data_IF_752452755668
#
_entry.id   IF_752452755668
#
_cell.length_a   1.000
_cell.length_b   1.000
_cell.length_c   1.000
_cell.angle_alpha   90.00
_cell.angle_beta   90.00
_cell.angle_gamma   90.00
#
_symmetry.space_group_name_H-M   'P 1'
#
loop_
_entity.id
_entity.type
_entity.pdbx_description
1 polymer ?
#
# COMPACT_ATOMS: atom_id res chain seq x y z
N UNK A 1 1.57 -21.38 14.91
CA UNK A 1 1.09 -21.16 14.06
C UNK A 1 1.62 -19.69 13.86
N UNK A 2 1.96 -19.04 12.74
CA UNK A 2 2.65 -18.02 12.75
C UNK A 2 1.43 -17.23 11.95
N UNK A 3 0.66 -16.27 11.85
CA UNK A 3 -0.33 -15.59 11.08
C UNK A 3 0.76 -14.95 9.70
N UNK A 4 0.19 -15.46 8.80
CA UNK A 4 0.96 -15.01 7.65
C UNK A 4 0.21 -13.62 7.43
N UNK A 5 0.62 -12.28 7.12
CA UNK A 5 0.42 -11.03 7.00
C UNK A 5 0.55 -11.33 5.23
N UNK A 6 -0.53 -11.45 4.21
CA UNK A 6 -0.45 -10.66 2.89
C UNK A 6 -0.60 -9.30 3.15
N UNK A 7 0.28 -9.12 1.92
CA UNK A 7 0.65 -7.44 1.64
C UNK A 7 -0.31 -6.60 0.82
N UNK A 8 -0.94 -5.88 1.24
CA UNK A 8 -1.74 -5.42 0.58
C UNK A 8 -0.85 -4.05 -0.61
N UNK A 9 -1.85 -3.88 -1.92
CA UNK A 9 -0.65 -2.82 -2.51
C UNK A 9 -0.96 -1.20 -2.28
N UNK A 10 0.01 -0.85 -1.66
CA UNK A 10 -0.01 1.05 -1.03
C UNK A 10 -0.89 1.75 -2.13
N UNK A 11 -1.28 1.69 -3.28
CA UNK A 11 -2.00 2.36 -4.24
C UNK A 11 -3.26 1.88 -4.72
N UNK A 12 -3.59 0.71 -3.78
CA UNK A 12 -5.36 -0.34 -4.22
C UNK A 12 -5.29 -1.08 -2.87
N UNK A 13 -5.73 -0.30 -1.57
CA UNK A 13 -5.36 -0.93 0.03
C UNK A 13 -6.77 -1.80 -0.05
N UNK A 14 -7.45 -2.15 -1.19
CA UNK A 14 -8.30 -3.18 -1.50
C UNK A 14 -7.82 -4.53 -1.93
N UNK A 15 -6.66 -4.43 -2.65
CA UNK A 15 -6.61 -5.66 -3.24
C UNK A 15 -4.94 -6.02 -2.46
N UNK A 16 -4.85 -7.68 -2.69
CA UNK A 16 -3.36 -8.13 -2.05
C UNK A 16 -2.54 -7.62 -3.16
N UNK A 17 -1.46 -7.87 -2.99
CA UNK A 17 -0.03 -7.34 -3.76
C UNK A 17 0.06 -8.55 -4.28
N UNK A 18 -0.17 -8.09 -6.33
CA UNK A 18 -0.12 -9.56 -7.30
C UNK A 18 1.26 -9.09 -7.79
N UNK A 19 2.46 -8.53 -7.32
CA UNK A 19 3.61 -8.68 -7.88
C UNK A 19 3.81 -8.51 -9.42
N UNK A 20 3.13 -7.42 -9.52
CA UNK A 20 3.19 -6.61 -11.14
C UNK A 20 4.29 -6.17 -11.47
N UNK A 21 5.62 -5.71 -10.64
CA UNK A 21 6.20 -5.13 -11.22
C UNK A 21 7.79 -6.12 -10.81
N UNK A 22 8.10 -6.23 -12.37
CA UNK A 22 9.70 -7.15 -11.89
C UNK A 22 10.19 -7.03 -11.67
N UNK A 23 10.98 -7.71 -10.56
CA UNK A 23 11.83 -7.91 -9.37
C UNK A 23 11.48 -8.06 -7.98
N UNK A 24 10.20 -7.22 -8.04
CA UNK A 24 9.43 -6.99 -6.93
C UNK A 24 9.02 -8.18 -5.91
N UNK A 25 9.06 -8.68 -4.60
CA UNK A 25 8.74 -9.44 -3.38
C UNK A 25 7.72 -8.84 -2.76
N UNK A 26 7.47 -7.38 -2.94
CA UNK A 26 6.53 -6.93 -2.00
C UNK A 26 6.68 -5.43 -2.42
N UNK A 27 5.77 -4.72 -1.62
CA UNK A 27 5.49 -3.33 -1.26
C UNK A 27 6.54 -2.37 -1.21
N UNK A 28 7.44 -2.93 -0.33
CA UNK A 28 9.05 -2.28 0.14
C UNK A 28 9.89 -2.36 -0.74
N UNK A 29 10.41 -3.11 -2.43
CA UNK A 29 10.94 -3.08 -3.20
C UNK A 29 9.74 -3.02 -4.40
N UNK A 30 8.60 -2.45 -4.31
CA UNK A 30 8.23 -2.48 -5.44
C UNK A 30 8.45 -1.19 -5.96
N UNK A 31 9.24 -0.32 -7.35
CA UNK A 31 9.38 0.63 -8.00
C UNK A 31 8.03 1.50 -8.23
N UNK A 32 6.87 0.86 -8.68
CA UNK A 32 6.07 2.30 -8.14
C UNK A 32 5.40 2.45 -6.64
N UNK A 33 5.93 1.87 -6.34
CA UNK A 33 5.37 2.55 -4.88
C UNK A 33 6.91 3.34 -4.22
N UNK A 34 7.79 3.08 -4.20
CA UNK A 34 9.09 4.17 -4.76
C UNK A 34 8.81 5.38 -5.10
N UNK A 35 8.22 5.56 -6.36
CA UNK A 35 8.20 6.75 -7.28
C UNK A 35 6.77 7.54 -6.10
N UNK A 36 6.05 6.74 -5.84
CA UNK A 36 5.07 7.56 -4.72
C UNK A 36 5.41 8.16 -3.40
N UNK A 37 6.11 7.11 -2.82
CA UNK A 37 6.57 7.47 -1.85
C UNK A 37 7.70 8.77 -1.97
N UNK A 38 8.42 9.15 -3.08
CA UNK A 38 9.11 10.00 -3.25
C UNK A 38 8.83 11.45 -3.70
N UNK A 39 7.50 11.23 -3.95
CA UNK A 39 6.82 12.47 -4.11
C UNK A 39 6.06 12.56 -2.96
N UNK A 40 6.21 14.34 -2.47
CA UNK A 40 5.48 14.62 -1.48
C UNK A 40 3.98 14.70 -1.48
N UNK A 41 3.70 15.24 -2.37
CA UNK A 41 2.23 15.31 -2.51
C UNK A 41 1.33 14.52 -2.55
N UNK A 42 1.93 13.30 -3.46
CA UNK A 42 1.42 11.74 -3.59
C UNK A 42 1.60 11.20 -2.03
N UNK A 43 2.86 11.39 -1.19
CA UNK A 43 3.16 10.89 0.10
C UNK A 43 1.73 11.34 0.89
N UNK A 44 1.26 12.61 1.03
CA UNK A 44 0.72 13.37 1.74
C UNK A 44 -1.12 13.15 1.47
N UNK A 45 -1.47 12.88 0.06
CA UNK A 45 -2.63 12.24 -0.01
C UNK A 45 -3.14 10.76 0.63
N UNK A 46 -1.65 9.96 0.48
CA UNK A 46 -1.74 8.74 0.35
C UNK A 46 -2.26 8.44 2.04
N UNK A 47 -0.93 9.42 3.24
CA UNK A 47 -1.75 10.03 4.41
C UNK A 47 -3.04 10.04 4.67
N UNK A 48 -3.30 11.12 4.12
CA UNK A 48 -4.70 11.77 3.99
C UNK A 48 -5.62 10.35 3.95
N UNK A 49 -5.89 9.58 2.71
CA UNK A 49 -6.33 8.21 2.14
C UNK A 49 -6.44 7.63 3.08
N UNK A 50 -5.00 7.22 4.14
CA UNK A 50 -5.19 6.25 5.12
C UNK A 50 -5.99 6.67 6.69
N UNK A 51 -5.96 8.21 6.74
CA UNK A 51 -6.30 9.03 7.72
C UNK A 51 -8.60 8.53 7.45
N UNK A 52 -8.43 8.84 6.55
CA UNK A 52 -10.31 8.74 5.51
C UNK A 52 -10.52 7.23 5.92
N UNK A 53 -9.70 6.31 5.72
CA UNK A 53 -10.11 4.94 5.72
C UNK A 53 -10.05 4.42 7.09
N UNK A 54 -9.60 5.06 7.88
CA UNK A 54 -9.43 4.50 9.58
C UNK A 54 -10.82 5.46 10.10
N UNK A 55 -10.75 6.32 9.69
CA UNK A 55 -12.17 7.52 10.53
C UNK A 55 -13.82 7.02 9.81
N UNK A 56 -13.34 6.13 8.45
CA UNK A 56 -14.48 5.78 7.50
C UNK A 56 -14.81 4.03 8.12
N UNK A 57 -13.97 3.16 8.44
CA UNK A 57 -14.01 1.70 8.60
C UNK A 57 -13.42 0.80 9.67
N UNK A 58 -13.88 0.55 10.99
CA UNK A 58 -13.90 -0.83 11.22
C UNK A 58 -14.53 -1.53 10.84
N UNK A 59 -14.27 -2.46 9.59
CA UNK A 59 -15.31 -3.12 8.57
C UNK A 59 -14.68 -3.64 7.57
N UNK A 60 -13.53 -4.44 8.29
CA UNK A 60 -13.46 -5.87 7.03
C UNK A 60 -14.38 -6.98 7.09
#
# INVERSE_FOLDING_TARGET
MTRHVEPRCPLRPADKCSLCHPGADGPHNCGLVYLMMNDDELRELYAEGRRHAREGGSGA
#
